data_IF_904176565313
#
_entry.id   IF_904176565313
#
_cell.length_a   1.000
_cell.length_b   1.000
_cell.length_c   1.000
_cell.angle_alpha   90.00
_cell.angle_beta   90.00
_cell.angle_gamma   90.00
#
_symmetry.space_group_name_H-M   'P 1'
#
loop_
_entity.id
_entity.type
_entity.pdbx_description
1 polymer ?
#
# COMPACT_ATOMS: atom_id res chain seq x y z
N UNK A 1 -18.60 -7.41 -23.24
CA UNK A 1 -18.15 -6.52 -22.57
C UNK A 1 -19.11 -6.10 -21.46
N UNK A 2 -18.65 -6.06 -20.45
CA UNK A 2 -19.42 -5.61 -18.98
C UNK A 2 -19.34 -3.90 -19.07
N UNK A 3 -20.70 -3.87 -19.16
CA UNK A 3 -21.54 -2.65 -18.52
C UNK A 3 -21.19 -2.22 -17.05
N UNK A 4 -20.51 -2.86 -16.42
CA UNK A 4 -20.67 -2.06 -14.70
C UNK A 4 -20.86 -0.73 -14.71
N UNK A 5 -21.28 -0.23 -13.87
CA UNK A 5 -21.93 1.05 -13.56
C UNK A 5 -20.70 1.30 -12.75
N UNK A 6 -20.24 2.49 -13.03
CA UNK A 6 -18.89 3.16 -12.27
C UNK A 6 -19.38 3.03 -10.57
N UNK A 7 -18.84 2.73 -9.93
CA UNK A 7 -18.93 3.28 -8.45
C UNK A 7 -17.80 3.81 -7.82
N UNK A 8 -18.09 4.60 -7.03
CA UNK A 8 -17.09 5.01 -5.67
C UNK A 8 -17.46 4.37 -4.64
N UNK A 9 -16.23 4.37 -3.99
CA UNK A 9 -15.55 3.60 -2.86
C UNK A 9 -14.92 4.81 -1.91
N UNK A 10 -15.72 4.31 -0.73
CA UNK A 10 -15.51 5.40 0.82
C UNK A 10 -14.49 4.37 1.56
N UNK A 11 -13.57 4.99 1.85
CA UNK A 11 -12.26 4.17 2.77
C UNK A 11 -12.85 4.27 3.66
N UNK A 12 -13.73 4.65 4.41
CA UNK A 12 -14.88 4.31 5.83
C UNK A 12 -15.33 3.25 5.49
N UNK A 13 -15.54 2.66 4.34
CA UNK A 13 -16.57 1.67 4.49
C UNK A 13 -15.85 -0.02 3.58
N UNK A 14 -14.40 0.77 3.79
CA UNK A 14 -13.50 -0.55 3.30
C UNK A 14 -12.89 -0.76 4.45
N UNK A 15 -13.24 -2.39 5.03
CA UNK A 15 -12.32 -3.19 6.60
C UNK A 15 -11.00 -2.48 6.51
N UNK A 16 -9.64 -2.41 7.32
CA UNK A 16 -8.62 -2.05 7.38
C UNK A 16 -8.22 -3.24 7.43
N UNK A 17 -6.84 -3.07 6.86
CA UNK A 17 -5.79 -4.23 6.99
C UNK A 17 -4.80 -3.83 7.37
N UNK A 18 -4.13 -3.92 8.73
CA UNK A 18 -2.90 -4.16 9.64
C UNK A 18 -1.94 -5.01 9.88
N UNK A 19 -1.81 -5.93 8.76
CA UNK A 19 -0.89 -6.89 9.16
C UNK A 19 0.20 -6.79 8.68
N UNK A 20 0.72 -5.90 8.04
CA UNK A 20 2.20 -5.08 8.23
C UNK A 20 2.15 -3.93 9.28
N UNK A 21 1.17 -3.37 9.40
CA UNK A 21 1.57 -2.12 10.30
C UNK A 21 0.65 -1.18 9.18
N UNK A 22 -0.18 -0.31 10.16
CA UNK A 22 -0.91 1.06 9.57
C UNK A 22 -2.11 0.39 9.27
N UNK A 23 -3.08 1.58 9.15
CA UNK A 23 -4.30 1.17 8.57
C UNK A 23 -4.46 0.68 7.31
N UNK A 24 -4.07 0.06 6.43
CA UNK A 24 -4.62 -0.20 4.90
C UNK A 24 -5.94 -0.01 4.47
N UNK A 25 -6.60 0.87 3.95
CA UNK A 25 -7.80 0.50 3.25
C UNK A 25 -7.29 0.74 1.26
N UNK A 26 -7.61 -0.51 0.67
CA UNK A 26 -7.58 -0.93 -0.34
C UNK A 26 -9.13 -0.55 -0.79
N UNK A 27 -9.35 0.73 -1.92
CA UNK A 27 -10.55 1.40 -2.16
C UNK A 27 -10.74 0.59 -3.78
N UNK A 28 -9.80 1.22 -4.65
CA UNK A 28 -10.12 0.15 -5.93
C UNK A 28 -8.97 -0.97 -6.24
N UNK A 29 -9.92 -2.04 -6.39
CA UNK A 29 -9.21 -3.13 -7.16
C UNK A 29 -10.10 -4.61 -7.80
N UNK A 30 -9.37 -4.77 -8.37
CA UNK A 30 -10.07 -5.88 -9.47
C UNK A 30 -11.33 -6.53 -8.38
N UNK A 31 -11.52 -6.78 -7.26
CA UNK A 31 -12.52 -7.34 -6.10
C UNK A 31 -13.44 -6.18 -5.96
N UNK A 32 -13.05 -4.77 -6.08
CA UNK A 32 -14.42 -3.88 -5.77
C UNK A 32 -15.00 -2.99 -6.78
N UNK A 33 -13.87 -2.61 -7.86
CA UNK A 33 -14.43 -2.07 -8.98
C UNK A 33 -13.84 -2.76 -10.46
N UNK A 34 -13.42 -4.53 -10.28
CA UNK A 34 -13.13 -4.96 -11.63
C UNK A 34 -11.80 -4.55 -12.07
N UNK A 35 -10.92 -3.66 -11.69
CA UNK A 35 -9.49 -3.34 -12.17
C UNK A 35 -8.96 -3.83 -12.81
N UNK A 36 -8.51 -3.96 -14.18
CA UNK A 36 -7.62 -4.73 -14.80
C UNK A 36 -5.73 -4.49 -14.85
N UNK A 37 -5.49 -3.19 -14.36
CA UNK A 37 -4.34 -2.78 -14.03
C UNK A 37 -3.57 -2.61 -13.42
N UNK A 38 -4.19 -2.31 -12.53
CA UNK A 38 -3.84 -2.06 -10.87
C UNK A 38 -4.50 -2.13 -9.70
N UNK A 39 -4.37 -1.93 -9.10
CA UNK A 39 -4.50 -1.39 -7.60
C UNK A 39 -4.35 -0.16 -6.48
N UNK A 40 -5.24 0.24 -5.99
CA UNK A 40 -4.82 1.54 -5.43
C UNK A 40 -5.99 2.14 -3.95
N UNK A 41 -5.40 2.44 -3.07
CA UNK A 41 -5.96 2.48 -1.55
C UNK A 41 -5.32 4.05 -1.14
N UNK A 42 -5.58 3.97 0.38
CA UNK A 42 -4.89 4.82 1.10
C UNK A 42 -4.32 4.08 2.31
N UNK A 43 -3.16 4.69 2.75
CA UNK A 43 -2.67 4.05 4.39
C UNK A 43 -2.81 5.62 5.34
N UNK A 44 -3.50 5.31 6.40
CA UNK A 44 -3.30 6.03 7.82
C UNK A 44 -2.49 5.50 8.78
N UNK A 45 -1.28 6.05 8.98
CA UNK A 45 -0.10 5.53 9.55
C UNK A 45 -0.33 7.02 10.54
N UNK A 46 -0.45 6.17 11.87
CA UNK A 46 -0.55 6.83 13.36
C UNK A 46 1.52 7.06 13.82
N UNK A 47 1.59 8.15 14.43
CA UNK A 47 2.84 8.56 15.03
C UNK A 47 3.31 7.63 15.88
N UNK A 48 4.83 7.14 15.07
CA UNK A 48 5.82 5.67 15.66
C UNK A 48 5.16 4.15 14.68
N UNK A 49 4.13 4.66 13.75
CA UNK A 49 3.73 3.10 13.28
C UNK A 49 4.67 3.05 12.47
N UNK A 50 4.64 1.85 11.82
CA UNK A 50 5.71 1.56 10.59
C UNK A 50 4.82 0.33 9.55
N UNK A 51 4.89 0.63 8.14
CA UNK A 51 4.65 -0.38 7.87
C UNK A 51 6.01 -1.44 7.37
N UNK A 52 5.79 -2.33 7.85
CA UNK A 52 7.21 -3.07 7.55
C UNK A 52 7.61 -3.37 6.35
N UNK A 53 9.03 -3.40 5.97
CA UNK A 53 9.80 -4.23 4.89
C UNK A 53 9.05 -5.11 4.36
N UNK A 54 8.91 -5.06 2.46
CA UNK A 54 8.37 -6.14 2.01
C UNK A 54 8.74 -5.22 0.54
N UNK A 55 8.70 -6.25 -0.60
CA UNK A 55 8.76 -5.45 -1.92
C UNK A 55 7.40 -6.44 -2.85
N UNK A 56 7.54 -5.62 -3.79
CA UNK A 56 6.43 -6.20 -4.83
C UNK A 56 6.96 -6.50 -6.14
N UNK A 57 7.21 -8.11 -6.12
CA UNK A 57 7.98 -8.50 -7.50
C UNK A 57 7.19 -8.03 -8.94
N UNK A 58 6.00 -7.63 -9.14
CA UNK A 58 5.07 -7.53 -10.30
C UNK A 58 4.43 -6.08 -10.75
N UNK A 59 5.17 -5.08 -9.57
CA UNK A 59 4.60 -3.74 -9.42
C UNK A 59 5.45 -2.86 -9.22
N UNK A 60 5.13 -1.77 -10.39
CA UNK A 60 5.89 -0.74 -9.27
C UNK A 60 4.62 0.08 -8.21
N UNK A 61 4.89 0.95 -7.47
CA UNK A 61 4.20 1.24 -5.97
C UNK A 61 4.57 2.91 -6.02
N UNK A 62 2.99 3.53 -6.44
CA UNK A 62 3.51 5.03 -6.33
C UNK A 62 2.85 5.23 -5.04
N UNK A 63 3.50 6.63 -4.56
CA UNK A 63 2.73 7.05 -2.56
C UNK A 63 3.02 8.11 -3.42
N UNK A 64 1.82 9.22 -2.66
CA UNK A 64 2.16 10.38 -2.47
C UNK A 64 1.75 10.60 -0.71
N UNK A 65 2.54 11.58 -0.20
CA UNK A 65 1.71 12.34 1.07
C UNK A 65 0.70 13.48 1.06
N UNK A 66 -0.71 12.88 1.24
CA UNK A 66 -1.38 13.83 1.18
C UNK A 66 -1.28 14.82 2.60
N UNK A 67 -1.27 14.07 3.58
CA UNK A 67 -1.01 15.07 5.01
C UNK A 67 0.35 14.26 5.95
N UNK A 68 0.77 15.15 6.45
CA UNK A 68 1.73 14.77 7.28
C UNK A 68 2.93 14.44 6.56
N UNK A 69 4.36 13.57 7.18
CA UNK A 69 5.14 13.52 6.75
C UNK A 69 5.59 11.93 7.17
N UNK A 70 6.29 10.80 5.97
CA UNK A 70 6.97 9.76 6.08
C UNK A 70 8.47 9.47 5.95
N UNK A 71 8.51 8.80 6.19
CA UNK A 71 10.31 8.41 6.31
C UNK A 71 10.52 6.45 5.45
N UNK A 72 10.82 6.81 4.13
CA UNK A 72 11.05 5.36 3.56
C UNK A 72 12.31 4.80 3.43
N UNK A 73 12.60 3.84 3.74
CA UNK A 73 13.74 2.72 3.85
C UNK A 73 13.88 2.01 2.62
N UNK A 74 14.74 2.51 1.69
CA UNK A 74 14.62 1.37 0.54
C UNK A 74 15.84 0.73 0.47
N UNK A 75 15.38 -0.15 0.28
CA UNK A 75 17.09 -1.91 0.38
C UNK A 75 17.44 -1.56 1.66
N UNK A 76 16.76 -1.51 2.83
CA UNK A 76 17.53 -1.66 3.71
C UNK A 76 18.39 -0.54 4.58
N UNK A 77 18.86 0.66 3.52
CA UNK A 77 20.33 1.44 3.90
C UNK A 77 19.68 2.97 3.97
N UNK A 78 19.14 3.06 2.50
CA UNK A 78 18.91 4.84 1.74
C UNK A 78 17.29 5.01 2.58
N UNK A 79 17.47 6.01 2.65
CA UNK A 79 16.29 6.52 3.83
C UNK A 79 15.62 7.71 2.85
N UNK A 80 14.20 8.04 2.62
CA UNK A 80 13.74 9.31 1.96
C UNK A 80 12.97 9.77 2.62
N UNK A 81 12.60 11.39 2.59
CA UNK A 81 11.80 11.66 3.61
C UNK A 81 10.86 12.29 2.62
N UNK A 82 10.05 11.75 3.04
CA UNK A 82 8.57 12.59 2.51
C UNK A 82 7.79 13.52 2.81
N UNK A 83 7.33 14.39 2.68
CA UNK A 83 6.74 15.44 3.75
C UNK A 83 5.45 15.97 2.28
N UNK A 84 4.78 16.12 3.27
CA UNK A 84 2.85 16.14 2.59
C UNK A 84 3.41 17.26 0.93
N UNK A 85 2.64 16.61 0.27
CA UNK A 85 2.98 16.89 -1.37
C UNK A 85 4.49 16.38 -2.29
N UNK A 86 4.94 15.54 -1.38
CA UNK A 86 5.67 14.81 -2.02
C UNK A 86 5.19 13.58 -2.19
N UNK A 87 5.89 13.21 -3.73
CA UNK A 87 5.60 11.99 -3.66
C UNK A 87 7.11 10.73 -4.49
N UNK A 88 7.08 9.29 -4.71
CA UNK A 88 7.89 8.78 -4.51
C UNK A 88 7.10 7.31 -5.38
N UNK A 89 7.94 7.10 -6.43
CA UNK A 89 7.71 5.51 -6.87
C UNK A 89 9.07 4.54 -6.43
N UNK A 90 8.43 3.47 -5.89
CA UNK A 90 9.07 2.33 -5.66
C UNK A 90 9.11 1.01 -6.92
N UNK A 91 10.60 1.28 -7.11
CA UNK A 91 10.43 -0.08 -8.23
C UNK A 91 10.04 -1.18 -7.55
N UNK A 92 9.60 -1.76 -8.94
CA UNK A 92 9.53 -3.85 -8.67
C UNK A 92 11.17 -4.42 -8.12
N UNK A 93 10.67 -4.90 -6.95
CA UNK A 93 11.79 -6.22 -5.92
C UNK A 93 12.89 -4.36 -5.34
N UNK A 94 12.59 -3.70 -5.57
CA UNK A 94 12.74 -2.60 -3.97
C UNK A 94 12.54 -2.66 -2.97
N UNK A 95 13.37 -3.04 -2.16
CA UNK A 95 12.64 -3.25 -0.48
C UNK A 95 12.05 -1.81 -0.04
N UNK A 96 11.23 -2.18 0.99
CA UNK A 96 10.67 -0.57 1.50
C UNK A 96 9.95 -0.35 2.53
N UNK A 97 9.92 -0.04 3.80
CA UNK A 97 9.79 0.26 5.06
C UNK A 97 9.28 1.93 5.51
N UNK A 98 8.37 1.91 5.62
CA UNK A 98 7.63 3.09 5.60
C UNK A 98 7.30 3.33 7.06
N UNK A 99 7.84 4.47 7.91
CA UNK A 99 7.54 5.15 9.32
C UNK A 99 7.02 6.65 9.11
N UNK A 100 6.18 6.19 10.25
CA UNK A 100 5.71 7.76 10.54
C UNK A 100 6.82 8.77 11.95
N UNK A 101 7.63 9.49 11.51
CA UNK A 101 8.76 10.12 12.73
C UNK A 101 8.21 10.84 13.34
N UNK A 102 6.73 11.63 13.01
CA UNK A 102 6.13 12.93 13.46
C UNK A 102 5.31 12.20 14.56
N UNK A 103 5.01 13.25 15.03
CA UNK A 103 3.65 13.56 16.19
C UNK A 103 2.22 13.54 15.63
N UNK A 104 1.84 13.70 14.25
CA UNK A 104 0.84 13.57 13.66
C UNK A 104 0.31 12.55 12.27
N UNK A 105 -0.41 11.79 12.65
CA UNK A 105 -0.57 11.02 11.47
C UNK A 105 -0.52 11.27 10.13
N UNK A 106 -0.41 10.50 9.14
CA UNK A 106 0.36 10.33 8.18
C UNK A 106 -0.93 9.71 7.07
N UNK A 107 -1.15 10.20 6.06
CA UNK A 107 -2.23 9.70 5.35
C UNK A 107 -1.05 9.80 3.94
N UNK A 108 -1.17 9.05 3.20
CA UNK A 108 -0.10 8.07 2.08
C UNK A 108 -1.49 7.20 1.14
N UNK A 109 -1.91 8.30 0.18
CA UNK A 109 -2.74 7.31 -0.77
C UNK A 109 -1.73 6.32 -1.99
N UNK A 110 -1.72 5.65 -2.37
CA UNK A 110 -1.09 4.61 -3.13
C UNK A 110 -1.60 3.99 -4.30
N UNK A 111 -0.70 3.81 -5.06
CA UNK A 111 -1.20 2.51 -6.64
C UNK A 111 -0.22 2.04 -6.37
N UNK A 112 -0.37 0.90 -6.75
CA UNK A 112 0.68 -0.36 -7.55
C UNK A 112 -0.37 -0.78 -8.74
N UNK A 113 0.50 -0.99 -9.73
CA UNK A 113 0.55 -1.63 -11.13
C UNK A 113 1.87 -2.36 -11.66
N UNK A 114 1.82 -3.02 -13.01
CA UNK A 114 0.91 -3.90 -13.40
C UNK A 114 0.41 -4.73 -11.68
N UNK A 115 -1.04 -5.34 -12.10
CA UNK A 115 -1.07 -6.67 -10.95
C UNK A 115 -0.37 -7.99 -11.05
N UNK A 116 -0.36 -8.45 -9.90
CA UNK A 116 0.37 -9.51 -9.93
C UNK A 116 -0.71 -10.75 -10.60
N UNK A 117 0.05 -12.02 -11.20
CA UNK A 117 -1.04 -13.14 -11.43
C UNK A 117 -1.68 -13.55 -10.62
N UNK A 118 -1.54 -13.48 -9.76
CA UNK A 118 -2.45 -13.87 -8.29
C UNK A 118 -1.69 -12.77 -7.11
N UNK A 119 -3.25 -12.66 -6.10
CA UNK A 119 -2.67 -12.01 -5.21
C UNK A 119 -1.57 -11.84 -4.35
N UNK A 120 -1.49 -13.93 -3.49
CA UNK A 120 -0.96 -14.08 -3.27
C UNK A 120 0.77 -13.63 -3.29
N UNK A 121 0.83 -13.62 -4.43
CA UNK A 121 1.81 -13.18 -5.02
C UNK A 121 2.33 -11.80 -5.68
N UNK A 122 2.23 -10.94 -4.80
CA UNK A 122 1.98 -9.66 -5.29
C UNK A 122 3.21 -8.97 -3.91
N UNK A 123 3.38 -9.55 -3.14
CA UNK A 123 4.20 -8.93 -2.40
C UNK A 123 5.27 -10.26 -1.72
N UNK A 124 6.12 -9.80 -1.10
CA UNK A 124 7.14 -10.58 0.15
C UNK A 124 7.49 -9.96 1.10
N UNK A 125 7.13 -10.24 2.46
CA UNK A 125 7.39 -9.65 3.58
C UNK A 125 9.14 -9.95 3.79
N UNK A 126 9.95 -9.00 4.49
CA UNK A 126 11.11 -8.98 4.74
C UNK A 126 11.64 -9.04 5.64
N UNK A 127 10.51 -8.79 6.76
CA UNK A 127 10.82 -8.62 8.02
C UNK A 127 9.12 -9.41 9.10
N UNK A 128 9.33 -9.50 10.43
CA UNK A 128 8.48 -10.05 11.13
C UNK A 128 7.52 -8.69 10.88
N UNK A 129 5.84 -9.80 10.80
CA UNK A 129 5.09 -8.95 10.67
C UNK A 129 4.40 -8.26 12.28
N UNK A 130 3.69 -7.19 11.94
CA UNK A 130 3.18 -6.98 13.31
C UNK A 130 1.52 -7.81 13.88
N UNK A 131 1.34 -7.55 12.99
CA UNK A 131 -0.35 -8.68 12.92
C UNK A 131 -0.71 -10.00 12.12
N UNK A 132 0.25 -10.79 12.08
CA UNK A 132 0.31 -12.30 11.47
C UNK A 132 -0.80 -12.56 10.85
N UNK A 133 -1.90 -12.67 11.99
CA UNK A 133 -3.23 -13.39 11.98
C UNK A 133 -4.46 -12.56 11.33
N UNK A 134 -4.10 -11.08 10.69
CA UNK A 134 -4.60 -10.35 10.21
C UNK A 134 -4.40 -11.39 8.75
N UNK A 135 -5.19 -11.83 7.99
CA UNK A 135 -5.12 -12.43 6.35
C UNK A 135 -4.32 -11.30 5.31
N UNK A 136 -4.05 -12.01 4.37
CA UNK A 136 -3.01 -10.84 3.62
C UNK A 136 -4.55 -10.16 2.58
N UNK A 137 -4.06 -8.81 1.77
CA UNK A 137 -4.59 -8.26 1.20
C UNK A 137 -5.17 -9.00 -0.04
N UNK A 138 -6.50 -9.08 -0.19
CA UNK A 138 -7.43 -9.78 -1.54
C UNK A 138 -6.53 -8.52 -2.64
N UNK A 139 -5.67 -8.17 -3.80
CA UNK A 139 -5.43 -7.73 -4.61
C UNK A 139 -4.47 -8.26 -5.52
N UNK A 140 -4.86 -7.70 -6.98
CA UNK A 140 -4.07 -8.88 -7.75
C UNK A 140 -4.95 -9.48 -8.52
N UNK A 141 -4.36 -10.13 -9.48
CA UNK A 141 -5.24 -10.94 -10.64
C UNK A 141 -6.14 -11.60 -10.62
N UNK A 142 -6.56 -11.89 -11.66
CA UNK A 142 -7.90 -12.70 -11.43
C UNK A 142 -7.42 -14.09 -10.38
N UNK A 143 -8.50 -14.07 -9.58
CA UNK A 143 -8.66 -15.17 -8.84
C UNK A 143 -8.46 -16.44 -9.60
#
# INVERSE_FOLDING_TARGET
>A
MSNSPLRTVQARDVEPNRRRGGDVRVTLSPKTVGSTSGFGGVLWLAPGEVVTEHYHPYSEEFIYVAVGNVVVRLDGTREVVLNAGDALMVPMNVRHRVTNPGDRPAIVPFHLSPLAPRPELGHVDTEPLPAPAQPPLEVGGPS
#
